data_IF_216360252832
#
_entry.id   IF_216360252832
#
_cell.length_a   1.000
_cell.length_b   1.000
_cell.length_c   1.000
_cell.angle_alpha   90.00
_cell.angle_beta   90.00
_cell.angle_gamma   90.00
#
_symmetry.space_group_name_H-M   'P 1'
#
loop_
_entity.id
_entity.type
_entity.pdbx_description
1 polymer ?
#
# COMPACT_ATOMS: atom_id res chain seq x y z
N UNK A 1 6.44 13.92 -24.53
CA UNK A 1 6.98 12.53 -24.05
C UNK A 1 6.11 11.39 -22.71
N UNK A 2 5.73 10.60 -22.86
CA UNK A 2 5.68 9.61 -22.50
C UNK A 2 6.08 9.15 -20.99
N UNK A 3 5.61 9.61 -20.28
CA UNK A 3 6.01 9.45 -18.58
C UNK A 3 6.36 7.68 -18.56
N UNK A 4 7.05 6.96 -18.55
CA UNK A 4 6.87 5.46 -18.23
C UNK A 4 7.27 5.29 -16.97
N UNK A 5 5.57 4.93 -16.02
CA UNK A 5 5.14 4.98 -15.20
C UNK A 5 5.90 3.48 -14.92
N UNK A 6 7.08 3.04 -14.13
CA UNK A 6 7.72 1.76 -14.04
C UNK A 6 6.74 1.42 -12.48
N UNK A 7 5.55 0.33 -12.55
CA UNK A 7 5.80 0.08 -11.17
C UNK A 7 6.27 -0.74 -10.92
N UNK A 8 7.19 -0.56 -9.27
CA UNK A 8 7.83 -1.42 -8.66
C UNK A 8 7.25 -2.30 -7.80
N UNK A 9 6.67 -3.15 -7.73
CA UNK A 9 5.90 -4.27 -6.49
C UNK A 9 7.07 -4.45 -5.46
N UNK A 10 7.04 -3.51 -4.78
CA UNK A 10 7.88 -3.89 -3.39
C UNK A 10 7.08 -5.14 -2.44
N UNK A 11 7.12 -6.64 -2.82
CA UNK A 11 7.11 -7.32 -1.55
C UNK A 11 7.89 -8.08 -0.49
N UNK A 12 8.76 -7.00 -0.46
CA UNK A 12 9.86 -7.78 0.27
C UNK A 12 11.36 -7.20 0.73
N UNK A 13 11.61 -6.25 -0.84
CA UNK A 13 12.72 -5.76 0.00
C UNK A 13 12.92 -4.03 -0.35
N UNK A 14 12.67 -3.04 0.92
CA UNK A 14 12.33 -2.07 0.90
C UNK A 14 14.05 -1.16 0.36
N UNK A 15 15.16 -1.93 0.62
CA UNK A 15 16.34 -1.39 -0.02
C UNK A 15 16.64 -1.66 -0.96
N UNK A 16 15.61 -2.48 -2.11
CA UNK A 16 16.08 -2.58 -3.31
C UNK A 16 15.63 -0.83 -4.14
N UNK A 17 14.32 -0.48 -3.53
CA UNK A 17 13.93 0.79 -4.11
C UNK A 17 15.14 2.14 -4.14
N UNK A 18 15.01 2.38 -2.98
CA UNK A 18 16.54 3.12 -2.62
C UNK A 18 17.47 2.93 -3.31
N UNK A 19 18.12 1.80 -3.61
CA UNK A 19 19.36 1.05 -4.26
C UNK A 19 18.82 1.30 -5.97
N UNK A 20 17.89 1.73 -5.97
CA UNK A 20 17.21 2.52 -7.83
C UNK A 20 17.57 3.60 -7.92
N UNK A 21 16.92 4.18 -7.04
CA UNK A 21 16.75 5.62 -6.78
C UNK A 21 18.30 6.51 -6.66
N UNK A 22 19.08 5.48 -6.17
CA UNK A 22 20.56 6.15 -5.56
C UNK A 22 21.00 6.10 -6.63
N UNK A 23 21.11 5.15 -7.74
CA UNK A 23 22.10 4.83 -8.73
C UNK A 23 21.57 5.47 -9.99
N UNK A 24 20.52 6.76 -9.85
CA UNK A 24 20.14 7.77 -11.09
C UNK A 24 19.69 7.59 -12.23
N UNK A 25 18.76 6.05 -11.93
CA UNK A 25 17.82 5.55 -12.95
C UNK A 25 16.72 6.21 -13.27
N UNK A 26 16.25 6.77 -12.47
CA UNK A 26 14.65 7.62 -12.47
C UNK A 26 14.80 8.72 -11.05
N UNK A 27 14.56 10.01 -11.43
CA UNK A 27 13.63 10.45 -10.03
C UNK A 27 12.59 10.34 -9.44
N UNK A 28 12.24 10.42 -7.75
CA UNK A 28 11.15 9.49 -7.06
C UNK A 28 9.52 9.93 -7.94
N UNK A 29 9.23 11.39 -8.08
CA UNK A 29 8.36 11.20 -9.29
C UNK A 29 7.88 10.48 -9.97
N UNK A 30 8.88 9.85 -10.80
CA UNK A 30 8.70 8.79 -12.05
C UNK A 30 8.83 7.54 -11.67
N UNK A 31 8.18 7.21 -10.54
CA UNK A 31 8.58 6.14 -9.90
C UNK A 31 7.03 5.80 -9.01
N UNK A 32 6.43 4.63 -9.79
CA UNK A 32 5.07 4.74 -8.93
C UNK A 32 4.92 3.56 -7.51
N UNK A 33 5.18 4.10 -6.33
CA UNK A 33 5.63 3.15 -5.28
C UNK A 33 4.20 1.94 -4.82
N UNK A 34 4.21 1.13 -4.73
CA UNK A 34 3.39 0.99 -3.95
C UNK A 34 3.74 -0.57 -3.09
N UNK A 35 3.08 -0.06 -1.62
CA UNK A 35 3.71 -1.44 -0.66
C UNK A 35 2.41 -1.75 0.38
N UNK A 36 2.73 -2.48 0.87
CA UNK A 36 1.68 -3.33 1.90
C UNK A 36 1.79 -3.22 3.40
N UNK A 37 0.83 -3.15 4.14
CA UNK A 37 0.56 -3.54 5.62
C UNK A 37 0.73 -5.05 5.80
N UNK A 38 1.02 -5.57 6.49
CA UNK A 38 0.91 -7.07 6.94
C UNK A 38 -0.04 -6.94 8.28
N UNK A 39 -0.79 -8.24 8.34
CA UNK A 39 -1.83 -8.63 9.29
C UNK A 39 -1.19 -8.00 10.79
N UNK A 40 0.19 -8.43 11.24
CA UNK A 40 0.98 -8.38 12.67
C UNK A 40 1.64 -6.76 12.57
N UNK A 41 1.54 -5.58 11.55
CA UNK A 41 0.82 -4.46 11.30
C UNK A 41 -0.51 -3.63 12.11
N UNK A 42 -1.36 -4.43 11.82
CA UNK A 42 -2.56 -3.89 11.57
C UNK A 42 -2.81 -3.06 12.95
N UNK A 43 -2.52 -3.56 14.64
CA UNK A 43 -2.59 -3.18 15.86
C UNK A 43 -1.75 -1.84 15.93
N UNK A 44 -0.54 -1.40 14.82
CA UNK A 44 0.36 -0.30 15.14
C UNK A 44 0.22 0.41 13.60
N UNK A 45 -1.08 0.48 12.58
CA UNK A 45 -0.96 0.68 11.27
C UNK A 45 0.05 1.78 11.18
N UNK A 46 -0.46 2.87 12.04
CA UNK A 46 0.03 4.57 11.83
C UNK A 46 1.65 4.35 11.33
N UNK A 47 2.17 3.53 12.89
CA UNK A 47 3.78 3.86 12.88
C UNK A 47 4.24 2.49 11.94
N UNK A 48 3.84 2.06 11.35
CA UNK A 48 3.78 1.00 10.51
C UNK A 48 3.81 1.65 8.62
N UNK A 49 2.94 2.90 8.66
CA UNK A 49 3.13 3.62 7.54
C UNK A 49 4.18 4.19 7.54
N UNK A 50 4.47 4.97 8.84
CA UNK A 50 5.95 6.11 9.17
C UNK A 50 7.04 5.08 8.77
N UNK A 51 7.34 4.00 9.60
CA UNK A 51 8.16 2.79 9.09
C UNK A 51 8.50 2.82 7.56
N UNK A 52 7.33 2.71 6.35
CA UNK A 52 7.56 2.60 5.46
C UNK A 52 7.92 3.07 4.61
N UNK A 53 7.75 4.54 4.98
CA UNK A 53 8.51 5.57 4.66
C UNK A 53 9.71 5.96 4.65
N UNK A 54 10.27 5.68 6.15
CA UNK A 54 11.49 6.04 6.61
C UNK A 54 13.02 4.73 5.61
N UNK A 55 11.91 3.65 5.66
CA UNK A 55 12.29 2.38 5.17
C UNK A 55 12.86 2.36 3.63
N UNK A 56 11.81 3.36 2.69
CA UNK A 56 11.72 3.34 1.43
C UNK A 56 12.94 5.09 1.15
N UNK A 57 12.93 5.64 1.83
CA UNK A 57 13.38 7.23 1.86
C UNK A 57 12.62 7.90 0.88
N UNK A 58 11.73 7.69 1.14
CA UNK A 58 10.38 8.59 0.45
C UNK A 58 9.77 9.36 1.40
N UNK A 59 9.26 10.33 0.65
CA UNK A 59 7.96 11.72 1.07
C UNK A 59 6.63 11.19 1.58
N UNK A 60 6.29 10.34 0.52
CA UNK A 60 5.20 9.90 0.06
C UNK A 60 5.37 8.63 -0.58
N UNK A 61 4.08 7.61 -0.70
CA UNK A 61 3.45 6.24 -0.97
C UNK A 61 2.35 7.09 -1.70
N UNK A 62 2.80 5.96 -2.94
CA UNK A 62 1.82 5.99 -4.43
C UNK A 62 0.32 5.52 -3.58
N UNK A 63 0.72 3.93 -3.43
CA UNK A 63 -0.27 2.80 -3.02
C UNK A 63 -0.15 2.30 -2.04
N UNK A 64 -0.81 1.93 -1.02
CA UNK A 64 -0.20 0.83 0.27
C UNK A 64 -1.99 0.12 0.16
N UNK A 65 -1.20 -1.03 0.42
CA UNK A 65 -2.77 -1.91 0.34
C UNK A 65 -2.43 -2.93 1.68
N UNK A 66 -4.04 -3.10 2.27
CA UNK A 66 -3.93 -4.14 3.40
C UNK A 66 -3.37 -5.74 2.56
N UNK A 67 -2.86 -6.33 3.42
CA UNK A 67 -2.21 -7.81 2.54
C UNK A 67 -3.15 -8.80 2.71
N UNK A 68 -4.00 -9.14 3.86
CA UNK A 68 -4.76 -9.63 4.08
C UNK A 68 -5.69 -9.25 4.72
N UNK A 69 -7.35 -10.02 5.18
CA UNK A 69 -8.08 -9.45 5.73
C UNK A 69 -7.29 -10.33 7.23
N UNK A 70 -7.79 -9.88 8.32
CA UNK A 70 -7.10 -10.03 9.86
C UNK A 70 -7.63 -9.32 10.57
N UNK A 71 -7.23 -9.41 12.20
CA UNK A 71 -7.97 -8.63 13.19
C UNK A 71 -7.23 -7.28 13.26
N UNK A 72 -7.62 -6.51 13.23
CA UNK A 72 -7.88 -4.86 13.27
C UNK A 72 -7.43 -4.17 12.22
N UNK A 73 -7.94 -4.74 10.85
CA UNK A 73 -7.67 -4.43 9.43
C UNK A 73 -8.78 -3.45 9.52
N UNK A 74 -10.19 -3.00 9.61
CA UNK A 74 -10.54 -2.20 9.53
C UNK A 74 -9.92 -0.88 10.02
N UNK A 75 -9.19 -1.04 11.31
CA UNK A 75 -8.84 0.27 12.13
C UNK A 75 -7.65 0.10 11.15
N UNK A 76 -6.61 -0.71 11.42
CA UNK A 76 -5.64 -0.43 10.09
C UNK A 76 -6.15 0.68 9.19
N UNK A 77 -7.00 0.03 8.32
CA UNK A 77 -7.61 1.09 6.56
C UNK A 77 -7.97 2.05 7.13
N UNK A 78 -8.51 2.32 8.54
CA UNK A 78 -8.86 4.03 9.03
C UNK A 78 -6.80 4.71 9.09
N UNK A 79 -6.48 4.69 9.77
CA UNK A 79 -5.24 5.05 10.09
C UNK A 79 -4.75 5.11 8.32
N UNK A 80 -4.70 4.25 6.81
CA UNK A 80 -4.01 4.66 6.08
C UNK A 80 -5.08 5.86 5.48
N UNK A 81 -6.41 5.70 6.24
CA UNK A 81 -7.41 6.90 5.28
C UNK A 81 -6.67 8.21 6.18
N UNK A 82 -6.29 8.58 7.52
CA UNK A 82 -5.67 9.53 7.91
C UNK A 82 -4.32 9.45 7.84
N UNK A 83 -3.64 8.41 7.12
CA UNK A 83 -2.04 8.90 6.38
C UNK A 83 -2.50 10.07 4.73
N UNK A 84 -3.71 8.87 4.29
CA UNK A 84 -3.56 9.84 3.05
C UNK A 84 -4.25 11.44 3.07
N UNK A 85 -5.11 11.94 4.22
CA UNK A 85 -4.94 13.12 4.89
C UNK A 85 -4.40 14.08 4.71
N UNK A 86 -3.37 13.47 5.65
CA UNK A 86 -1.87 13.73 5.79
C UNK A 86 -0.56 13.55 4.67
N UNK A 87 -1.25 13.23 3.71
CA UNK A 87 -0.42 13.16 2.94
C UNK A 87 1.01 12.42 2.05
N UNK A 88 0.69 11.67 3.26
CA UNK A 88 2.13 10.46 3.16
C UNK A 88 1.54 9.52 2.40
N UNK A 89 0.36 9.14 1.76
CA UNK A 89 -0.17 7.76 1.06
C UNK A 89 -0.85 8.78 0.07
N UNK A 90 -1.20 8.25 -1.14
CA UNK A 90 -1.70 9.07 -2.22
C UNK A 90 -3.02 8.00 -2.57
N UNK A 91 -2.55 6.74 -2.32
CA UNK A 91 -4.52 6.10 -2.58
C UNK A 91 -3.86 4.58 -2.02
N UNK A 92 -5.01 4.17 -1.38
CA UNK A 92 -5.07 3.03 -0.23
C UNK A 92 -6.30 1.78 -1.24
N UNK A 93 -6.27 0.93 -0.87
CA UNK A 93 -6.43 -0.68 -1.62
C UNK A 93 -6.42 -1.89 -0.37
N UNK A 94 -6.73 -3.02 -0.62
CA UNK A 94 -7.03 -4.36 -0.45
C UNK A 94 -6.09 -5.26 -1.36
N UNK A 95 -6.01 -6.51 -0.76
CA UNK A 95 -5.00 -7.56 -1.31
C UNK A 95 -5.68 -8.49 -0.84
N UNK A 96 -5.88 -9.77 -1.53
CA UNK A 96 -6.98 -11.25 -1.14
C UNK A 96 -8.01 -10.50 -0.23
N UNK A 97 -8.77 -9.74 -0.55
CA UNK A 97 -10.18 -9.46 0.02
C UNK A 97 -11.41 -10.46 -1.27
N UNK A 98 -12.23 -11.30 -0.61
CA UNK A 98 -13.22 -11.43 -1.31
C UNK A 98 -14.46 -11.16 -1.12
N UNK A 99 -15.82 -11.61 -2.04
CA UNK A 99 -16.69 -11.24 -1.65
C UNK A 99 -17.41 -10.71 -0.44
N UNK A 100 -17.41 -12.25 0.45
CA UNK A 100 -17.69 -12.70 1.91
C UNK A 100 -17.17 -10.86 2.73
N UNK A 101 -15.67 -11.15 2.79
CA UNK A 101 -14.71 -10.21 3.75
C UNK A 101 -14.73 -8.50 3.61
N UNK A 102 -15.49 -8.36 1.91
CA UNK A 102 -15.61 -7.38 1.51
C UNK A 102 -17.19 -6.66 1.88
N UNK A 103 -18.00 -7.42 1.78
CA UNK A 103 -19.43 -6.81 2.58
C UNK A 103 -19.43 -6.45 3.91
N UNK A 104 -18.90 -7.07 4.72
CA UNK A 104 -18.57 -6.62 6.08
C UNK A 104 -17.29 -5.45 5.99
N UNK A 105 -16.47 -5.87 5.32
CA UNK A 105 -15.15 -4.46 5.66
C UNK A 105 -15.76 -3.08 4.69
N UNK A 106 -16.63 -3.24 4.00
CA UNK A 106 -16.70 -2.19 3.03
C UNK A 106 -17.73 -1.06 3.67
N UNK A 107 -18.58 -1.04 4.95
CA UNK A 107 -19.63 -0.02 5.49
C UNK A 107 -18.87 0.17 6.42
N UNK A 108 -17.77 -0.19 7.02
CA UNK A 108 -16.72 1.07 8.50
C UNK A 108 -15.86 1.73 7.88
N UNK A 109 -15.64 1.61 6.49
CA UNK A 109 -14.21 2.49 6.08
C UNK A 109 -15.14 3.71 5.20
N UNK A 110 -14.48 5.02 5.11
CA UNK A 110 -15.04 6.15 4.63
C UNK A 110 -14.20 6.31 3.43
N UNK A 111 -13.20 5.80 2.83
CA UNK A 111 -12.46 5.82 1.50
C UNK A 111 -12.84 4.63 1.06
N UNK A 112 -13.30 4.56 -0.40
CA UNK A 112 -13.47 3.20 -1.07
C UNK A 112 -12.21 3.15 -1.47
N UNK A 113 -11.72 1.69 -1.22
CA UNK A 113 -10.19 1.02 -1.78
C UNK A 113 -10.46 1.51 -3.59
N UNK A 114 -9.11 1.57 -4.07
CA UNK A 114 -8.71 2.24 -5.60
C UNK A 114 -8.36 0.51 -6.14
N UNK A 115 -8.20 -0.16 -5.44
CA UNK A 115 -7.58 -1.29 -6.18
C UNK A 115 -7.82 -2.65 -5.11
N UNK A 116 -8.18 -3.71 -5.73
CA UNK A 116 -8.10 -5.17 -5.25
C UNK A 116 -7.10 -5.86 -5.96
N UNK A 117 -6.59 -6.42 -5.29
CA UNK A 117 -5.34 -7.13 -5.84
C UNK A 117 -5.20 -8.78 -5.59
N UNK A 118 -6.25 -9.41 -5.86
CA UNK A 118 -6.50 -10.95 -5.50
C UNK A 118 -5.70 -11.98 -6.59
N UNK A 119 -5.48 -13.42 -6.39
CA UNK A 119 -5.29 -14.34 -6.77
C UNK A 119 -6.59 -14.59 -7.74
N UNK A 120 -6.05 -14.85 -9.29
CA UNK A 120 -7.50 -14.99 -9.98
C UNK A 120 -6.98 -16.02 -11.37
N UNK A 121 -7.10 -17.01 -11.34
CA UNK A 121 -6.60 -18.24 -12.81
C UNK A 121 -7.63 -19.16 -12.68
N UNK A 122 -7.49 -20.12 -13.70
CA UNK A 122 -8.49 -21.02 -14.07
C UNK A 122 -8.83 -22.19 -12.97
N UNK A 123 -7.53 -22.68 -11.91
CA UNK A 123 -7.55 -23.02 -11.16
C UNK A 123 -7.76 -22.67 -10.01
N UNK A 124 -8.03 -21.82 -9.92
CA UNK A 124 -8.29 -21.22 -8.37
C UNK A 124 -10.32 -20.87 -8.09
#
# INVERSE_FOLDING_TARGET
>A
MEAHQYMVKLAFEAMKVTAVLNQGYHEPEEIFVITKLYPNQFANAEEAVDEALDKLDIDYIDMMLLHHPGDHDVEAYQAMEQAVEEGKICSIGLSNWYVEELTEFLPQVTITPALLQNEIHPYY
#
